data_IF_973718585600
#
_entry.id   IF_973718585600
#
_cell.length_a   1.000
_cell.length_b   1.000
_cell.length_c   1.000
_cell.angle_alpha   90.00
_cell.angle_beta   90.00
_cell.angle_gamma   90.00
#
_symmetry.space_group_name_H-M   'P 1'
#
loop_
_entity.id
_entity.type
_entity.pdbx_description
1 polymer ?
#
# COMPACT_ATOMS: atom_id res chain seq x y z
N UNK A 1 11.70 -10.39 14.26
CA UNK A 1 11.46 -8.57 13.38
C UNK A 1 10.74 -9.41 12.46
N UNK A 2 9.50 -8.22 12.28
CA UNK A 2 8.73 -8.63 10.89
C UNK A 2 9.70 -8.19 9.87
N UNK A 3 9.75 -8.89 8.59
CA UNK A 3 10.38 -8.59 7.54
C UNK A 3 9.42 -7.18 6.77
N UNK A 4 9.81 -6.26 5.75
CA UNK A 4 8.92 -5.53 5.03
C UNK A 4 8.29 -6.06 3.82
N UNK A 5 8.16 -7.18 3.84
CA UNK A 5 7.30 -8.02 3.01
C UNK A 5 5.99 -8.93 4.06
N UNK A 6 6.71 -9.15 4.78
CA UNK A 6 5.86 -9.38 6.02
C UNK A 6 5.22 -8.48 6.36
N UNK A 7 5.42 -7.42 6.28
CA UNK A 7 4.67 -6.49 6.97
C UNK A 7 3.66 -5.82 5.37
N UNK A 8 4.14 -5.75 4.32
CA UNK A 8 3.01 -5.45 3.51
C UNK A 8 1.72 -6.44 3.09
N UNK A 9 2.79 -8.00 3.21
CA UNK A 9 1.44 -8.73 3.31
C UNK A 9 0.67 -8.94 4.34
N UNK A 10 0.52 -8.44 5.56
CA UNK A 10 -0.23 -7.86 6.90
C UNK A 10 -0.98 -6.66 6.12
N UNK A 11 -0.46 -5.73 5.14
CA UNK A 11 -1.47 -4.69 5.02
C UNK A 11 -2.20 -5.06 3.77
N UNK A 12 -1.84 -6.06 3.18
CA UNK A 12 -2.60 -6.34 1.82
C UNK A 12 -3.80 -7.00 2.76
N UNK A 13 -3.77 -7.90 3.88
CA UNK A 13 -4.50 -8.97 4.29
C UNK A 13 -5.71 -8.47 5.33
N UNK A 14 -5.09 -7.14 6.16
CA UNK A 14 -6.55 -5.83 6.33
C UNK A 14 -7.21 -5.33 5.58
N UNK A 15 -6.57 -5.12 4.69
CA UNK A 15 -7.46 -4.32 3.72
C UNK A 15 -8.62 -4.98 2.61
N UNK A 16 -8.42 -6.57 3.06
CA UNK A 16 -9.58 -7.60 2.23
C UNK A 16 -10.69 -7.13 1.99
N UNK A 17 -11.28 -6.44 2.95
CA UNK A 17 -12.84 -6.10 3.74
C UNK A 17 -13.06 -4.70 2.87
N UNK A 18 -12.19 -4.12 2.28
CA UNK A 18 -12.40 -2.56 2.06
C UNK A 18 -12.47 -2.99 0.31
N UNK A 19 -11.32 -3.59 0.14
CA UNK A 19 -11.47 -3.72 -1.60
C UNK A 19 -12.14 -4.70 -2.31
N UNK A 20 -11.96 -4.81 -3.69
CA UNK A 20 -12.91 -5.86 -4.12
C UNK A 20 -12.07 -7.18 -4.55
N UNK A 21 -12.69 -8.25 -4.73
CA UNK A 21 -11.65 -10.16 -4.97
C UNK A 21 -10.65 -9.09 -6.08
N UNK A 22 -11.40 -8.95 -7.21
CA UNK A 22 -9.94 -8.37 -8.61
C UNK A 22 -9.06 -8.15 -7.92
N UNK A 23 -9.51 -6.47 -7.09
CA UNK A 23 -7.97 -5.26 -6.75
C UNK A 23 -6.84 -6.53 -5.63
N UNK A 24 -7.62 -7.05 -5.09
CA UNK A 24 -6.76 -7.99 -3.92
C UNK A 24 -5.83 -9.27 -4.72
N UNK A 25 -6.93 -9.21 -5.71
CA UNK A 25 -6.19 -10.73 -6.76
C UNK A 25 -4.89 -10.13 -7.30
N UNK A 26 -5.02 -8.95 -7.94
CA UNK A 26 -3.92 -7.91 -8.33
C UNK A 26 -3.21 -8.10 -7.59
N UNK A 27 -3.01 -7.34 -6.32
CA UNK A 27 -2.21 -7.35 -5.21
C UNK A 27 -1.34 -8.44 -4.87
N UNK A 28 -2.14 -9.33 -4.73
CA UNK A 28 -1.57 -11.10 -4.79
C UNK A 28 -0.65 -11.65 -5.89
N UNK A 29 -0.97 -10.69 -6.64
CA UNK A 29 -0.50 -11.50 -8.23
C UNK A 29 1.27 -10.65 -8.02
N UNK A 30 1.11 -9.61 -7.84
CA UNK A 30 2.76 -8.70 -7.49
C UNK A 30 3.33 -8.76 -6.56
N UNK A 31 2.49 -9.16 -5.41
CA UNK A 31 3.07 -9.85 -4.06
C UNK A 31 3.82 -11.22 -4.36
N UNK A 32 3.25 -12.54 -4.72
CA UNK A 32 3.69 -13.57 -5.17
C UNK A 32 4.86 -13.50 -6.21
N UNK A 33 4.99 -12.45 -7.28
CA UNK A 33 5.87 -12.47 -7.73
C UNK A 33 7.34 -11.55 -7.69
N UNK A 34 7.38 -11.28 -6.05
CA UNK A 34 8.28 -10.44 -5.50
C UNK A 34 8.19 -8.96 -6.02
N UNK A 35 7.24 -8.43 -6.83
CA UNK A 35 7.07 -7.45 -7.22
C UNK A 35 6.68 -6.38 -5.92
N UNK A 36 7.13 -6.20 -4.82
CA UNK A 36 6.64 -5.62 -3.52
C UNK A 36 6.18 -4.30 -3.69
N UNK A 37 7.40 -3.67 -4.65
CA UNK A 37 6.67 -1.77 -4.89
C UNK A 37 5.67 -2.00 -5.68
N UNK A 38 5.33 -2.24 -6.55
CA UNK A 38 4.00 -2.84 -7.61
C UNK A 38 2.97 -2.90 -6.51
N UNK A 39 3.17 -4.00 -5.70
CA UNK A 39 2.20 -4.49 -4.39
C UNK A 39 1.52 -3.34 -3.54
N UNK A 40 2.76 -2.73 -3.42
CA UNK A 40 2.33 -1.36 -2.47
C UNK A 40 1.78 -0.45 -2.44
N UNK A 41 2.39 0.23 -3.78
CA UNK A 41 2.12 1.37 -4.81
C UNK A 41 0.43 0.90 -5.49
N UNK A 42 0.22 -0.08 -5.60
CA UNK A 42 -1.52 -0.63 -5.93
C UNK A 42 -2.18 -0.21 -4.73
N UNK A 43 -1.88 -1.31 -3.44
CA UNK A 43 -2.41 -0.99 -2.31
C UNK A 43 -2.68 0.57 -1.82
N UNK A 44 -1.84 1.42 -1.79
CA UNK A 44 -2.01 2.72 -2.11
C UNK A 44 -2.82 3.19 -3.03
N UNK A 45 -2.97 3.06 -4.37
CA UNK A 45 -3.71 3.38 -5.31
C UNK A 45 -5.10 3.01 -4.78
N UNK A 46 -5.56 1.84 -4.63
CA UNK A 46 -6.62 1.44 -4.33
C UNK A 46 -7.64 2.59 -3.11
N UNK A 47 -6.85 2.09 -1.83
CA UNK A 47 -7.20 2.77 -0.50
C UNK A 47 -7.15 4.18 -0.30
N UNK A 48 -6.72 5.02 -1.05
CA UNK A 48 -6.64 6.06 -1.79
C UNK A 48 -7.54 6.76 -2.56
N UNK A 49 -8.27 5.87 -3.67
CA UNK A 49 -9.81 6.13 -4.65
C UNK A 49 -10.60 5.76 -3.89
N UNK A 50 -10.91 5.02 -3.03
CA UNK A 50 -11.92 4.78 -2.01
C UNK A 50 -12.04 5.64 -0.33
N UNK A 51 -10.82 5.98 -0.66
CA UNK A 51 -10.68 7.50 0.83
C UNK A 51 -11.05 6.65 2.13
N UNK A 52 -10.64 5.44 2.13
CA UNK A 52 -10.92 4.26 3.50
C UNK A 52 -9.32 3.86 4.07
N UNK A 53 -9.12 3.83 5.46
CA UNK A 53 -8.17 3.21 5.65
C UNK A 53 -8.25 2.01 6.35
N UNK A 54 -7.50 0.72 6.16
CA UNK A 54 -7.37 -0.59 7.21
C UNK A 54 -7.62 -0.53 8.28
N UNK A 55 -8.06 -1.04 8.98
CA UNK A 55 -7.99 -1.08 10.51
C UNK A 55 -6.87 -1.40 11.65
N UNK A 56 -5.75 -1.64 10.42
CA UNK A 56 -3.74 -1.74 11.50
C UNK A 56 -3.43 -0.46 10.70
N UNK A 57 -4.27 0.63 10.01
CA UNK A 57 -3.64 1.27 9.71
C UNK A 57 -2.40 2.53 10.27
N UNK A 58 -1.33 2.64 9.98
CA UNK A 58 -0.34 3.73 11.27
C UNK A 58 0.40 4.28 9.97
N UNK A 59 0.05 5.84 9.94
CA UNK A 59 0.74 6.67 8.86
C UNK A 59 2.11 6.43 8.96
N UNK A 60 3.01 6.46 9.95
CA UNK A 60 4.16 6.06 10.64
C UNK A 60 4.48 4.65 9.50
N UNK A 61 4.23 3.76 10.32
CA UNK A 61 4.43 2.63 9.44
C UNK A 61 4.11 2.37 8.12
N UNK A 62 3.15 2.74 7.47
CA UNK A 62 3.02 2.95 6.07
C UNK A 62 4.02 3.57 5.27
N UNK A 63 4.57 4.81 6.29
CA UNK A 63 5.47 6.07 5.30
C UNK A 63 6.61 5.45 5.16
N UNK A 64 6.97 4.09 6.28
CA UNK A 64 8.30 3.60 6.56
C UNK A 64 8.26 2.30 5.68
N UNK A 65 7.49 1.96 5.23
CA UNK A 65 7.65 0.85 4.42
C UNK A 65 7.37 1.35 3.18
N UNK A 66 6.82 2.83 2.88
CA UNK A 66 6.68 2.81 1.11
C UNK A 66 8.27 3.71 0.77
N UNK A 67 8.86 4.43 1.51
CA UNK A 67 10.65 4.50 1.58
C UNK A 67 11.08 3.64 1.29
N UNK A 68 11.06 1.86 2.42
CA UNK A 68 11.87 1.09 1.93
C UNK A 68 11.65 0.97 0.70
N UNK A 69 10.13 0.63 0.00
CA UNK A 69 10.10 0.19 -1.36
C UNK A 69 10.43 1.30 -2.57
N UNK A 70 11.38 2.60 -2.11
CA UNK A 70 11.29 3.44 -2.86
C UNK A 70 10.08 4.11 -3.60
N UNK A 71 8.91 4.28 -2.56
CA UNK A 71 8.07 5.11 -3.32
C UNK A 71 8.00 6.75 -3.54
N UNK A 72 9.16 7.42 -2.63
CA UNK A 72 9.14 8.38 -2.32
C UNK A 72 9.69 9.36 -3.73
N UNK A 73 10.75 8.34 -4.39
CA UNK A 73 11.56 7.95 -5.46
C UNK A 73 11.12 7.62 -6.78
N UNK A 74 10.45 6.62 -6.97
CA UNK A 74 10.09 5.39 -8.26
C UNK A 74 8.66 5.11 -7.84
N UNK A 75 8.12 5.26 -8.96
CA UNK A 75 6.78 5.08 -9.14
C UNK A 75 6.47 4.03 -10.57
N UNK A 76 5.57 3.31 -9.83
CA UNK A 76 5.03 2.10 -11.72
C UNK A 76 3.97 2.82 -12.13
N UNK A 77 3.08 2.79 -11.57
CA UNK A 77 1.97 2.87 -12.02
C UNK A 77 1.07 4.52 -11.86
N UNK A 78 1.52 5.01 -10.90
CA UNK A 78 1.17 6.45 -10.95
C UNK A 78 2.52 7.25 -10.13
N UNK A 79 2.45 8.58 -11.24
CA UNK A 79 3.53 9.56 -10.81
C UNK A 79 3.18 10.22 -9.54
N UNK A 80 2.24 10.61 -9.22
CA UNK A 80 1.46 11.20 -8.10
C UNK A 80 1.09 10.27 -7.25
N UNK A 81 1.21 9.09 -7.03
CA UNK A 81 1.14 8.19 -6.41
C UNK A 81 1.79 8.63 -4.31
N UNK A 82 3.01 8.95 -4.72
CA UNK A 82 3.47 9.42 -2.98
C UNK A 82 2.94 10.82 -2.07
N UNK A 83 2.60 11.52 -3.37
CA UNK A 83 2.08 13.00 -3.11
C UNK A 83 0.67 12.46 -2.24
N UNK A 84 -0.38 11.66 -3.37
CA UNK A 84 -1.54 11.36 -2.79
C UNK A 84 -1.70 10.96 -1.50
N UNK A 85 -0.55 9.51 -1.26
CA UNK A 85 -0.58 9.22 -0.16
C UNK A 85 -0.20 9.98 1.01
N UNK A 86 0.76 10.89 0.83
CA UNK A 86 1.23 11.17 1.86
C UNK A 86 -0.16 12.34 2.37
N UNK A 87 -1.13 13.38 1.40
CA UNK A 87 -2.48 13.88 1.63
C UNK A 87 -3.19 13.31 2.78
N UNK A 88 -3.19 11.79 1.79
CA UNK A 88 -4.28 10.79 2.37
C UNK A 88 -4.24 10.61 3.81
N UNK A 89 -2.65 9.87 3.89
CA UNK A 89 -2.27 9.46 5.17
C UNK A 89 -2.37 10.51 6.47
N UNK A 90 -1.94 11.51 5.91
CA UNK A 90 -1.37 12.65 7.08
C UNK A 90 -3.42 12.85 7.70
N UNK A 91 -4.44 12.87 7.20
CA UNK A 91 -5.26 13.06 7.22
C UNK A 91 -6.24 11.58 8.12
N UNK A 92 -5.79 11.37 8.38
CA UNK A 92 -5.78 9.97 9.28
C UNK A 92 -5.67 10.60 10.92
N UNK A 93 -6.90 11.15 11.32
CA UNK A 93 -6.98 10.95 13.04
C UNK A 93 -6.81 10.17 14.29
#
# INVERSE_FOLDING_TARGET
MVTPEEQLEHYIISSKELLTIEDIKELEHFFNHREYEMAFEGLIIELTNIDKYPNNFSFSHWKSLGKHFKLDKETVFDEYIWEKFMKWGKSYL
#
